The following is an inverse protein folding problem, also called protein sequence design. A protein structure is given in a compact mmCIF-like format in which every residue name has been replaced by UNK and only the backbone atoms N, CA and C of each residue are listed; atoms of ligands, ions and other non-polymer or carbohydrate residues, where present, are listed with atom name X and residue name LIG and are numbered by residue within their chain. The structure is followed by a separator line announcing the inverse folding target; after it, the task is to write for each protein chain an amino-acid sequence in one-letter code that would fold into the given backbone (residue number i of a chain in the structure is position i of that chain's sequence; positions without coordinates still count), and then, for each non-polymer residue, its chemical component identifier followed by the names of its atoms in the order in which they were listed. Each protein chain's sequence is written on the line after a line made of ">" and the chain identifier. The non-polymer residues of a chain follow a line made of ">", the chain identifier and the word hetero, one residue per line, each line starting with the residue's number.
data_IF_031763520741
#
_entry.id   IF_031763520741
#
_cell.length_a   1.000
_cell.length_b   1.000
_cell.length_c   1.000
_cell.angle_alpha   90.00
_cell.angle_beta   90.00
_cell.angle_gamma   90.00
#
_symmetry.space_group_name_H-M   'P 1'
#
loop_
_entity.id
_entity.type
_entity.pdbx_description
1 polymer ?
#
# COMPACT_ATOMS: atom_id res chain seq x y z
N UNK A 1 -28.24 -27.99 1.00
CA UNK A 1 -28.22 -27.11 -0.59
C UNK A 1 -28.86 -25.57 -0.38
N UNK A 2 -27.55 -25.00 -0.71
CA UNK A 2 -27.59 -23.35 0.11
C UNK A 2 -28.88 -23.01 -1.19
N UNK A 3 -29.31 -21.73 -1.07
CA UNK A 3 -30.64 -21.26 -1.38
C UNK A 3 -30.22 -20.69 -2.97
N UNK A 4 -30.22 -20.41 -4.32
CA UNK A 4 -29.62 -19.46 -5.23
C UNK A 4 -29.80 -18.16 -4.74
N UNK A 5 -30.63 -18.17 -4.83
CA UNK A 5 -30.65 -16.61 -4.23
C UNK A 5 -29.94 -16.09 -3.17
N UNK A 6 -29.91 -16.76 -1.90
CA UNK A 6 -28.61 -16.60 -0.92
C UNK A 6 -27.44 -16.40 -1.93
N UNK A 7 -27.08 -17.02 -2.71
CA UNK A 7 -25.98 -16.89 -3.45
C UNK A 7 -25.83 -16.08 -4.35
N UNK A 8 -26.76 -15.22 -4.88
CA UNK A 8 -26.99 -13.89 -5.54
C UNK A 8 -27.02 -12.59 -4.95
N UNK A 9 -27.54 -12.94 -3.74
CA UNK A 9 -27.29 -11.33 -2.98
C UNK A 9 -26.16 -11.79 -2.01
N UNK A 10 -25.90 -12.57 -1.65
CA UNK A 10 -24.17 -12.41 -1.36
C UNK A 10 -23.27 -12.10 -2.17
N UNK A 11 -23.29 -12.51 -3.50
CA UNK A 11 -22.69 -11.61 -4.72
C UNK A 11 -22.96 -10.36 -4.50
N UNK A 12 -23.76 -10.47 -4.88
CA UNK A 12 -24.32 -8.45 -4.92
C UNK A 12 -23.80 -7.50 -3.87
N UNK A 13 -23.80 -8.22 -2.49
CA UNK A 13 -23.64 -7.23 -1.65
C UNK A 13 -21.98 -7.38 -1.07
N UNK A 14 -21.55 -8.53 -1.59
CA UNK A 14 -19.79 -8.35 -1.80
C UNK A 14 -19.65 -7.70 -2.65
N UNK A 15 -20.09 -7.24 -4.08
CA UNK A 15 -19.87 -6.10 -4.95
C UNK A 15 -20.46 -5.10 -4.53
N UNK A 16 -21.00 -4.39 -4.32
CA UNK A 16 -21.75 -3.78 -3.40
C UNK A 16 -20.83 -2.88 -2.42
N UNK A 17 -20.38 -3.69 -1.53
CA UNK A 17 -18.74 -3.41 -0.52
C UNK A 17 -17.31 -2.84 -1.35
N UNK A 18 -17.38 -3.51 -2.85
CA UNK A 18 -16.21 -3.26 -3.66
C UNK A 18 -16.38 -1.76 -4.49
N UNK A 19 -18.07 -1.50 -4.70
CA UNK A 19 -18.27 -0.23 -5.44
C UNK A 19 -18.91 0.54 -4.39
N UNK A 20 -18.64 0.79 -3.62
CA UNK A 20 -18.98 1.77 -2.38
C UNK A 20 -17.65 2.25 -2.41
N UNK A 21 -16.34 2.26 -3.10
CA UNK A 21 -15.66 2.98 -2.76
C UNK A 21 -15.07 3.73 -3.96
N UNK A 22 -15.00 5.51 -3.61
CA UNK A 22 -15.06 6.37 -4.80
C UNK A 22 -14.08 6.19 -5.25
N UNK A 23 -13.61 6.87 -6.69
CA UNK A 23 -12.60 6.49 -7.64
C UNK A 23 -11.28 7.66 -6.30
N UNK A 24 -11.36 8.04 -5.87
CA UNK A 24 -10.66 8.72 -4.79
C UNK A 24 -9.79 7.91 -4.07
N UNK A 25 -10.32 6.72 -3.28
CA UNK A 25 -10.06 5.73 -2.45
C UNK A 25 -9.01 5.03 -3.17
N UNK A 26 -9.77 4.30 -4.45
CA UNK A 26 -9.01 3.59 -5.17
C UNK A 26 -7.56 3.92 -5.51
N UNK A 27 -7.50 5.13 -5.95
CA UNK A 27 -6.30 5.95 -6.71
C UNK A 27 -5.48 5.89 -4.76
N UNK A 28 -5.57 6.67 -3.62
CA UNK A 28 -5.40 6.53 -2.76
C UNK A 28 -4.32 5.06 -2.33
N UNK A 29 -5.17 3.79 -2.16
CA UNK A 29 -5.49 2.42 -2.21
C UNK A 29 -3.70 2.33 -2.69
N UNK A 30 -4.24 2.27 -4.32
CA UNK A 30 -3.43 1.83 -5.16
C UNK A 30 -2.10 2.91 -5.26
N UNK A 31 -1.58 4.27 -5.10
CA UNK A 31 -0.79 4.89 -4.23
C UNK A 31 -0.23 4.26 -3.10
N UNK A 32 -0.73 3.89 -1.79
CA UNK A 32 -0.49 3.21 -1.16
C UNK A 32 0.56 1.81 -0.95
N UNK A 33 -0.28 0.75 -1.84
CA UNK A 33 0.50 -0.46 -2.42
C UNK A 33 1.99 0.28 -2.92
N UNK A 34 1.86 1.04 -3.92
CA UNK A 34 3.02 1.80 -4.69
C UNK A 34 4.21 2.27 -3.54
N UNK A 35 4.00 3.14 -2.69
CA UNK A 35 4.69 3.12 -1.50
C UNK A 35 5.27 1.65 -0.62
N UNK A 36 4.34 1.02 -0.46
CA UNK A 36 4.50 -0.61 0.01
C UNK A 36 5.28 -1.39 -0.36
N UNK A 37 5.33 -1.51 -1.77
CA UNK A 37 5.90 -2.18 -2.70
C UNK A 37 7.36 -1.55 -3.08
N UNK A 38 8.01 0.16 -3.16
CA UNK A 38 8.37 0.29 -2.76
C UNK A 38 9.73 0.15 -1.38
N UNK A 39 9.22 0.39 -0.08
CA UNK A 39 9.58 0.15 0.92
C UNK A 39 9.84 -1.61 0.86
N UNK A 40 9.25 -2.25 0.49
CA UNK A 40 9.44 -4.14 0.09
C UNK A 40 11.05 -3.88 -0.18
N UNK A 41 11.00 -3.44 -1.83
CA UNK A 41 11.99 -3.60 -2.65
C UNK A 41 13.19 -3.05 -2.19
N UNK A 42 13.05 -1.95 -1.57
CA UNK A 42 14.25 -1.08 -0.51
C UNK A 42 14.70 -2.16 0.61
N UNK A 43 13.81 -2.96 1.46
CA UNK A 43 14.03 -4.20 2.09
C UNK A 43 14.74 -5.33 1.54
N UNK A 44 14.26 -5.66 0.44
CA UNK A 44 14.70 -7.07 0.07
C UNK A 44 16.37 -6.73 -0.59
N UNK A 45 16.48 -5.65 -1.59
CA UNK A 45 17.88 -5.01 -1.69
C UNK A 45 18.84 -4.23 -0.91
N UNK A 46 18.46 -3.94 -0.05
CA UNK A 46 18.91 -3.12 1.29
C UNK A 46 19.79 -1.78 0.57
N UNK A 47 18.81 -1.08 -0.50
CA UNK A 47 19.24 -0.50 -1.06
C UNK A 47 18.18 0.51 -0.84
N UNK A 48 18.70 1.97 -1.57
CA UNK A 48 17.84 3.56 -0.92
C UNK A 48 18.13 4.52 -2.03
N UNK A 49 16.92 4.70 -2.65
CA UNK A 49 17.08 5.92 -3.69
C UNK A 49 18.16 7.42 -2.97
N UNK A 50 18.68 7.66 -3.16
CA UNK A 50 19.49 9.01 -2.33
C UNK A 50 19.45 9.91 -3.46
N UNK A 51 18.05 11.09 -3.03
CA UNK A 51 17.87 12.50 -3.76
C UNK A 51 19.18 13.09 -3.86
N UNK A 52 19.90 13.06 -3.29
CA UNK A 52 21.71 14.06 -3.59
C UNK A 52 22.20 13.88 -4.61
N UNK A 53 22.39 12.53 -4.81
CA UNK A 53 23.50 11.84 -5.79
C UNK A 53 22.75 11.41 -7.10
N UNK A 54 21.17 11.34 -6.81
CA UNK A 54 20.51 11.01 -7.88
C UNK A 54 20.73 9.28 -8.03
N UNK A 55 21.21 8.55 -7.17
CA UNK A 55 21.69 6.57 -7.17
C UNK A 55 21.34 6.17 -6.17
N UNK A 56 21.39 4.93 -6.66
CA UNK A 56 20.91 3.76 -5.32
C UNK A 56 22.13 4.18 -4.55
N UNK A 57 22.02 4.14 -3.26
CA UNK A 57 23.14 3.54 -2.17
C UNK A 57 22.32 2.67 -1.24
N UNK A 58 23.41 2.11 -0.80
CA UNK A 58 23.36 0.90 0.00
C UNK A 58 23.09 1.14 1.98
N UNK A 59 22.32 0.41 2.34
CA UNK A 59 22.08 0.05 3.80
C UNK A 59 23.29 1.09 4.89
N UNK A 60 24.23 0.15 4.12
CA UNK A 60 25.54 0.37 5.10
C UNK A 60 26.48 2.34 5.14
N UNK A 61 26.30 2.53 3.96
CA UNK A 61 26.66 4.15 3.61
C UNK A 61 25.75 5.21 3.76
N UNK A 62 24.21 4.92 3.71
CA UNK A 62 22.80 5.89 4.14
C UNK A 62 22.04 5.31 5.09
N UNK A 63 22.55 4.56 6.82
CA UNK A 63 21.49 3.81 7.39
C UNK A 63 20.64 4.34 7.95
N UNK A 64 20.79 5.76 8.10
CA UNK A 64 19.52 7.02 8.65
C UNK A 64 18.87 6.70 7.39
N UNK A 65 18.78 7.11 6.34
CA UNK A 65 18.03 7.77 5.40
C UNK A 65 17.38 6.31 4.85
N UNK A 66 18.18 5.59 4.69
CA UNK A 66 17.11 3.55 4.64
C UNK A 66 16.08 3.53 5.78
N UNK A 67 16.34 3.60 6.78
CA UNK A 67 15.36 4.17 8.14
C UNK A 67 14.71 4.41 8.28
N UNK A 68 14.80 6.01 7.69
CA UNK A 68 13.89 6.57 7.55
C UNK A 68 12.42 6.54 6.25
N UNK A 69 13.22 6.54 5.24
CA UNK A 69 12.67 5.26 3.63
C UNK A 69 11.65 4.30 4.72
N UNK A 70 12.32 3.46 4.97
CA UNK A 70 11.22 1.85 5.88
C UNK A 70 10.23 2.67 6.48
N UNK A 71 10.54 3.41 7.87
CA UNK A 71 9.34 4.12 8.89
C UNK A 71 8.60 4.66 8.35
N UNK A 72 8.66 5.38 7.66
CA UNK A 72 7.94 6.66 6.87
C UNK A 72 7.11 6.26 5.61
N UNK A 73 7.59 5.28 5.14
CA UNK A 73 6.93 4.64 3.78
C UNK A 73 5.86 3.97 4.31
N UNK A 74 6.17 3.37 5.35
CA UNK A 74 5.67 2.08 5.85
C UNK A 74 4.32 2.69 6.84
N UNK A 75 4.52 3.32 7.47
CA UNK A 75 3.57 4.28 8.03
C UNK A 75 2.81 4.94 7.28
N UNK A 76 3.37 5.90 6.27
CA UNK A 76 2.34 6.34 5.40
C UNK A 76 1.63 5.32 4.42
N UNK A 77 2.25 3.90 3.67
CA UNK A 77 1.58 3.50 2.78
C UNK A 77 0.44 2.61 3.24
N UNK A 78 1.13 2.04 4.90
CA UNK A 78 -0.11 1.42 5.60
C UNK A 78 -1.82 2.67 6.27
N UNK A 79 -1.11 3.48 6.36
CA UNK A 79 -2.79 4.38 6.51
C UNK A 79 -2.84 4.60 5.14
N UNK A 80 -2.49 4.88 4.14
CA UNK A 80 -3.28 5.41 2.73
C UNK A 80 -3.78 3.89 2.49
N UNK A 81 -3.54 2.82 2.56
CA UNK A 81 -4.42 1.53 2.34
C UNK A 81 -5.46 1.40 3.56
N UNK A 82 -5.20 1.07 4.53
CA UNK A 82 -6.16 1.34 6.11
C UNK A 82 -6.98 2.45 6.09
N UNK A 83 -6.64 3.66 5.71
CA UNK A 83 -7.46 4.60 5.94
C UNK A 83 -8.80 4.42 5.42
N UNK A 84 -9.37 3.83 3.79
CA UNK A 84 -10.96 4.02 3.42
C UNK A 84 -11.65 2.60 4.33
N UNK A 85 -10.73 1.97 4.99
CA UNK A 85 -11.55 1.18 5.67
C UNK A 85 -12.05 1.28 7.61
N UNK A 86 -11.29 2.45 7.50
CA UNK A 86 -11.66 2.57 9.23
C UNK A 86 -12.56 3.86 9.60
N UNK A 87 -13.40 4.04 8.31
CA UNK A 87 -14.25 5.17 8.36
C UNK A 87 -14.97 4.82 7.29
#
# INVERSE_FOLDING_TARGET
>A
MANPVYKINKIKDTATIIMDFSTFDFIRIAVGLGVLMYVGNCMFNQKVWIRKNFSWGTREEYPKIFMLNIIGGTLIGVWMVAAPFLW
#
